data_IF_644593838408
#
_entry.id   IF_644593838408
#
_cell.length_a   1.000
_cell.length_b   1.000
_cell.length_c   1.000
_cell.angle_alpha   90.00
_cell.angle_beta   90.00
_cell.angle_gamma   90.00
#
_symmetry.space_group_name_H-M   'P 1'
#
loop_
_entity.id
_entity.type
_entity.pdbx_description
1 polymer ?
#
# COMPACT_ATOMS: atom_id res chain seq x y z
N UNK A 1 28.65 -9.32 17.34
CA UNK A 1 27.67 -8.48 16.34
C UNK A 1 27.87 -8.40 14.76
N UNK A 2 26.70 -9.31 13.71
CA UNK A 2 27.19 -8.74 12.46
C UNK A 2 26.51 -7.76 11.93
N UNK A 3 26.75 -7.43 10.80
CA UNK A 3 26.42 -5.74 10.57
C UNK A 3 24.95 -5.99 10.35
N UNK A 4 24.00 -6.64 10.09
CA UNK A 4 22.23 -6.50 10.66
C UNK A 4 22.42 -6.05 12.12
N UNK A 5 22.86 -6.99 13.01
CA UNK A 5 23.08 -6.10 14.22
C UNK A 5 23.70 -5.36 14.82
N UNK A 6 24.47 -4.65 14.14
CA UNK A 6 24.90 -3.00 13.88
C UNK A 6 23.46 -2.57 13.54
N UNK A 7 23.06 -2.68 12.46
CA UNK A 7 22.00 -1.62 12.20
C UNK A 7 20.87 -1.68 13.16
N UNK A 8 20.49 -2.77 14.00
CA UNK A 8 19.61 -3.21 14.81
C UNK A 8 19.94 -1.85 15.96
N UNK A 9 21.15 -2.07 16.66
CA UNK A 9 21.36 -1.29 17.93
C UNK A 9 21.72 0.33 17.32
N UNK A 10 21.54 0.44 16.00
CA UNK A 10 21.81 1.75 15.72
C UNK A 10 20.36 2.18 15.97
N UNK A 11 19.11 1.72 15.11
CA UNK A 11 18.38 2.12 15.47
C UNK A 11 17.95 1.63 16.90
N UNK A 12 17.44 0.98 17.63
CA UNK A 12 17.52 1.09 19.32
C UNK A 12 17.80 2.36 19.64
N UNK A 13 19.30 2.79 19.52
CA UNK A 13 20.24 3.91 20.13
C UNK A 13 18.59 5.14 19.32
N UNK A 14 18.66 5.10 18.34
CA UNK A 14 17.81 6.47 17.13
C UNK A 14 17.01 6.18 18.12
N UNK A 15 16.12 5.27 18.87
CA UNK A 15 14.66 4.98 19.18
C UNK A 15 14.75 5.26 21.08
N UNK A 16 16.06 5.80 21.28
CA UNK A 16 16.30 6.02 22.78
C UNK A 16 15.99 4.86 23.82
N UNK A 17 16.75 3.51 23.28
CA UNK A 17 16.03 1.75 23.86
C UNK A 17 17.52 1.30 24.40
N UNK A 18 17.70 1.63 25.32
CA UNK A 18 18.96 0.81 25.75
C UNK A 18 19.01 -0.39 25.62
N UNK A 19 20.24 -0.93 24.83
CA UNK A 19 20.70 -2.29 24.30
C UNK A 19 20.52 -3.01 25.22
N UNK A 20 21.21 -3.18 26.89
CA UNK A 20 20.96 -3.78 27.75
C UNK A 20 19.81 -4.13 28.82
N UNK A 21 18.83 -3.70 28.37
CA UNK A 21 17.54 -3.43 28.65
C UNK A 21 16.74 -4.50 28.12
N UNK A 22 17.57 -4.23 26.39
CA UNK A 22 16.59 -5.29 25.42
C UNK A 22 16.80 -6.69 25.55
N UNK A 23 15.54 -7.37 25.70
CA UNK A 23 15.85 -9.38 25.64
C UNK A 23 15.81 -9.46 24.21
N UNK A 24 16.37 -10.65 23.66
CA UNK A 24 16.67 -10.68 22.30
C UNK A 24 16.37 -12.08 22.47
N UNK A 25 15.66 -12.92 22.63
CA UNK A 25 15.77 -14.80 21.88
C UNK A 25 15.63 -14.25 20.23
N UNK A 26 15.75 -15.78 20.18
CA UNK A 26 15.79 -15.88 18.06
C UNK A 26 14.78 -17.18 18.28
N UNK A 27 13.96 -17.02 16.84
CA UNK A 27 13.24 -17.85 16.87
C UNK A 27 13.56 -19.52 16.65
N UNK A 28 15.05 -19.45 15.87
CA UNK A 28 15.88 -20.89 16.15
C UNK A 28 17.17 -19.62 16.53
N UNK A 29 17.62 -21.24 17.53
CA UNK A 29 19.27 -20.83 18.36
C UNK A 29 20.34 -20.86 17.62
N UNK A 30 20.18 -21.05 16.33
CA UNK A 30 21.22 -21.21 15.56
C UNK A 30 20.97 -20.83 14.35
N UNK A 31 21.72 -21.10 13.07
CA UNK A 31 21.89 -20.22 11.76
C UNK A 31 21.85 -21.33 11.11
N UNK A 32 20.48 -21.67 10.85
CA UNK A 32 20.37 -22.29 9.90
C UNK A 32 20.90 -22.89 8.06
N UNK A 33 21.10 -23.78 7.79
CA UNK A 33 21.96 -24.12 6.59
C UNK A 33 20.82 -23.88 5.64
N UNK A 34 19.75 -23.96 5.86
CA UNK A 34 18.31 -23.60 5.07
C UNK A 34 17.07 -23.28 5.56
N UNK A 35 16.72 -21.90 5.84
CA UNK A 35 16.04 -21.66 6.42
C UNK A 35 14.24 -21.80 5.58
N UNK A 36 14.41 -22.66 4.89
CA UNK A 36 13.35 -22.98 3.78
C UNK A 36 13.04 -24.36 4.70
N UNK A 37 13.40 -25.17 5.77
CA UNK A 37 13.24 -26.11 6.26
C UNK A 37 12.41 -25.96 7.20
N UNK A 38 12.63 -24.79 7.94
CA UNK A 38 11.63 -24.58 8.97
C UNK A 38 10.48 -22.96 8.75
N UNK A 39 10.79 -22.16 7.22
CA UNK A 39 9.93 -21.43 7.12
C UNK A 39 10.08 -21.22 5.85
N UNK A 40 8.61 -21.45 5.06
CA UNK A 40 8.26 -21.29 3.60
C UNK A 40 8.10 -20.10 2.67
N UNK A 41 8.17 -19.57 1.99
CA UNK A 41 8.14 -18.73 1.11
C UNK A 41 8.01 -18.89 -0.18
N UNK A 42 7.44 -19.75 -0.58
CA UNK A 42 6.83 -19.94 -2.46
C UNK A 42 5.85 -19.09 -3.18
N UNK A 43 6.80 -19.10 -4.10
CA UNK A 43 6.05 -18.24 -5.30
C UNK A 43 4.66 -18.00 -5.19
N UNK A 44 3.92 -17.36 -5.17
CA UNK A 44 2.52 -16.92 -5.11
C UNK A 44 1.59 -17.46 -4.24
N UNK A 45 2.40 -18.25 -3.34
CA UNK A 45 1.68 -19.04 -2.33
C UNK A 45 1.77 -17.90 -0.77
N UNK A 46 0.97 -17.75 0.37
CA UNK A 46 1.45 -17.48 1.06
C UNK A 46 2.22 -18.08 1.72
N UNK A 47 3.37 -17.35 2.61
CA UNK A 47 4.69 -18.06 3.25
C UNK A 47 3.81 -18.80 4.44
N UNK A 48 4.30 -20.09 5.00
CA UNK A 48 3.78 -20.47 5.97
C UNK A 48 5.28 -21.21 7.06
N UNK A 49 4.78 -21.41 8.35
CA UNK A 49 5.67 -22.27 9.31
C UNK A 49 5.34 -23.67 9.22
N UNK A 50 6.70 -24.43 9.05
CA UNK A 50 6.75 -25.87 8.70
C UNK A 50 6.45 -26.35 10.40
N UNK A 51 6.21 -27.76 10.37
CA UNK A 51 6.24 -28.82 11.46
C UNK A 51 7.62 -28.25 12.38
N UNK A 52 8.90 -28.81 11.54
CA UNK A 52 9.95 -28.50 11.47
C UNK A 52 10.54 -27.48 13.12
N UNK A 53 9.74 -26.13 12.51
CA UNK A 53 9.91 -24.92 13.90
C UNK A 53 9.12 -24.95 15.23
N UNK A 54 8.09 -25.92 14.94
CA UNK A 54 7.27 -26.22 16.19
C UNK A 54 8.26 -26.02 17.49
N UNK A 55 8.71 -27.29 17.94
CA UNK A 55 9.52 -27.07 18.67
C UNK A 55 10.22 -25.71 19.55
N UNK A 56 10.65 -25.18 18.31
CA UNK A 56 11.51 -23.68 18.35
C UNK A 56 10.77 -22.80 18.85
N UNK A 57 9.45 -22.89 18.12
CA UNK A 57 8.10 -21.69 18.61
C UNK A 57 8.16 -22.14 20.24
N UNK A 58 7.94 -23.09 20.55
CA UNK A 58 7.49 -23.90 21.80
C UNK A 58 8.20 -23.08 22.52
N UNK A 59 9.81 -23.53 22.55
CA UNK A 59 10.56 -22.93 23.49
C UNK A 59 10.61 -21.29 23.10
N UNK A 60 11.03 -20.71 22.35
CA UNK A 60 10.61 -19.25 22.22
C UNK A 60 9.58 -18.59 23.20
N UNK A 61 8.64 -18.89 22.73
CA UNK A 61 7.06 -18.93 23.54
C UNK A 61 7.07 -18.90 25.47
N UNK A 62 7.90 -20.14 25.98
CA UNK A 62 8.66 -20.53 26.90
C UNK A 62 9.23 -19.15 27.47
N UNK A 63 10.23 -18.75 26.70
CA UNK A 63 11.44 -17.65 27.46
C UNK A 63 10.75 -16.02 27.27
N UNK A 64 9.75 -15.88 26.40
CA UNK A 64 8.75 -14.93 26.11
C UNK A 64 8.24 -14.64 27.46
N UNK A 65 7.59 -15.55 27.53
CA UNK A 65 6.45 -15.69 28.73
C UNK A 65 7.21 -15.41 30.40
N UNK A 66 8.74 -16.55 30.76
CA UNK A 66 9.06 -16.01 31.34
C UNK A 66 9.84 -14.48 31.27
N UNK A 67 9.39 -13.64 30.52
CA UNK A 67 9.89 -12.75 30.27
C UNK A 67 8.91 -11.52 30.86
N UNK A 68 9.43 -10.02 31.51
CA UNK A 68 8.37 -9.21 31.74
C UNK A 68 8.24 -8.06 30.59
N UNK A 69 8.90 -8.20 29.54
CA UNK A 69 8.43 -7.69 28.48
C UNK A 69 6.95 -7.46 28.18
N UNK A 70 6.11 -6.57 27.96
CA UNK A 70 5.22 -6.31 27.74
C UNK A 70 5.18 -6.30 25.82
N UNK A 71 6.03 -5.43 25.40
CA UNK A 71 5.81 -5.49 24.07
C UNK A 71 6.92 -6.20 23.50
N UNK A 72 6.62 -6.97 22.70
CA UNK A 72 7.51 -7.93 21.61
C UNK A 72 7.32 -6.96 20.37
N UNK A 73 8.89 -7.52 19.87
CA UNK A 73 8.90 -6.72 18.28
C UNK A 73 9.32 -7.67 17.30
N UNK A 74 8.75 -8.65 16.86
CA UNK A 74 9.10 -9.26 15.60
C UNK A 74 9.57 -8.88 14.82
N UNK A 75 10.91 -9.41 14.27
CA UNK A 75 11.64 -8.72 13.32
C UNK A 75 11.85 -9.21 11.96
N UNK A 76 10.79 -9.01 11.27
CA UNK A 76 10.77 -9.98 9.79
C UNK A 76 9.41 -10.64 9.61
N UNK A 77 9.67 -11.19 8.41
CA UNK A 77 8.15 -12.70 8.73
C UNK A 77 8.15 -13.43 9.60
N UNK A 78 8.78 -14.40 9.54
CA UNK A 78 9.10 -15.85 10.18
C UNK A 78 9.04 -15.25 11.88
N UNK A 79 8.94 -14.29 12.38
CA UNK A 79 8.99 -14.52 13.57
C UNK A 79 7.98 -13.30 14.04
N UNK A 80 7.47 -13.20 12.69
CA UNK A 80 5.63 -12.54 12.86
C UNK A 80 4.83 -13.39 12.90
N UNK A 81 5.18 -14.33 11.71
CA UNK A 81 4.30 -15.39 11.93
C UNK A 81 4.02 -16.58 13.01
N UNK A 82 5.21 -16.51 13.38
CA UNK A 82 5.55 -17.42 15.04
C UNK A 82 4.91 -16.77 15.80
N UNK A 83 4.84 -15.88 16.13
CA UNK A 83 3.94 -14.73 17.30
C UNK A 83 2.19 -14.80 17.33
N UNK A 84 2.12 -14.42 15.59
CA UNK A 84 0.69 -13.85 15.34
C UNK A 84 -0.04 -14.88 13.91
N UNK A 85 -1.10 -14.91 14.06
CA UNK A 85 -1.61 -15.30 12.78
C UNK A 85 -1.57 -14.43 10.96
N UNK A 86 -0.93 -13.32 11.28
CA UNK A 86 -0.60 -12.12 10.25
C UNK A 86 0.44 -12.35 9.40
N UNK A 87 0.77 -11.67 8.39
CA UNK A 87 1.40 -12.19 7.42
C UNK A 87 1.63 -10.78 5.99
N UNK A 88 2.58 -10.80 5.94
CA UNK A 88 3.35 -9.99 5.13
C UNK A 88 4.03 -8.29 5.61
N UNK A 89 5.08 -8.58 6.74
CA UNK A 89 5.66 -7.94 7.55
C UNK A 89 5.69 -6.34 6.84
N UNK A 90 5.72 -5.94 5.67
CA UNK A 90 5.58 -4.69 5.13
C UNK A 90 4.21 -3.77 5.35
N UNK A 91 2.98 -4.79 5.36
CA UNK A 91 1.98 -4.56 5.55
C UNK A 91 1.53 -4.38 7.15
N UNK A 92 2.05 -5.13 7.98
CA UNK A 92 1.98 -5.07 9.73
C UNK A 92 3.05 -4.36 10.33
N UNK A 93 3.86 -3.83 10.00
CA UNK A 93 4.89 -2.86 10.45
C UNK A 93 4.73 -1.63 11.22
N UNK A 94 4.77 -1.54 12.26
CA UNK A 94 4.40 -0.27 12.91
C UNK A 94 2.19 -0.58 13.98
N UNK A 95 2.03 -1.81 13.38
CA UNK A 95 0.98 -1.82 13.62
C UNK A 95 0.76 -2.34 15.27
N UNK A 96 0.30 -2.03 16.45
CA UNK A 96 0.00 -2.61 17.32
C UNK A 96 -1.09 -4.05 17.57
N UNK A 97 -0.45 -5.12 17.57
CA UNK A 97 -1.42 -6.71 17.08
C UNK A 97 -1.25 -6.81 18.13
N UNK A 98 -2.74 -7.81 19.03
CA UNK A 98 -2.69 -8.98 19.91
C UNK A 98 -1.82 -9.86 19.06
N UNK A 99 -0.81 -10.93 20.41
CA UNK A 99 0.08 -11.85 19.97
C UNK A 99 -1.38 -13.29 20.18
N UNK A 100 -1.20 -13.71 19.48
CA UNK A 100 -2.27 -15.63 19.53
C UNK A 100 -1.67 -16.55 19.88
N UNK A 101 -0.65 -16.39 20.69
CA UNK A 101 0.39 -17.39 20.81
C UNK A 101 0.54 -16.72 22.95
N UNK A 102 1.18 -15.76 22.95
CA UNK A 102 1.30 -15.24 24.20
C UNK A 102 -0.17 -14.10 24.35
N UNK A 103 -1.05 -14.66 24.83
CA UNK A 103 -1.99 -14.23 24.97
C UNK A 103 -1.71 -12.37 25.69
N UNK A 104 -2.65 -11.64 25.78
CA UNK A 104 -2.36 -10.28 26.36
C UNK A 104 -1.18 -9.75 26.26
N UNK A 105 -0.32 -9.83 25.72
CA UNK A 105 0.95 -9.31 24.95
C UNK A 105 0.75 -8.93 23.89
N UNK A 106 1.23 -7.18 23.79
CA UNK A 106 1.98 -6.81 22.51
C UNK A 106 2.65 -7.28 21.34
N UNK A 107 1.79 -6.96 19.97
CA UNK A 107 2.87 -7.03 19.03
C UNK A 107 3.08 -6.29 18.25
N UNK A 108 4.36 -5.45 18.07
CA UNK A 108 4.64 -4.42 17.00
C UNK A 108 5.61 -5.15 16.19
N UNK A 109 5.14 -5.28 14.94
CA UNK A 109 6.24 -6.08 13.93
C UNK A 109 7.27 -5.11 12.90
N UNK A 110 8.20 -5.15 13.11
CA UNK A 110 9.22 -4.24 12.28
C UNK A 110 9.63 -5.26 11.14
N UNK A 111 10.56 -4.40 10.63
CA UNK A 111 11.31 -4.64 9.32
C UNK A 111 12.38 -5.56 9.97
N UNK A 112 13.06 -6.54 9.48
CA UNK A 112 14.68 -7.01 9.80
C UNK A 112 15.77 -6.46 9.41
N UNK A 113 16.52 -5.63 10.23
CA UNK A 113 17.67 -4.67 10.34
C UNK A 113 18.63 -4.94 9.10
N UNK A 114 18.70 -6.53 9.03
CA UNK A 114 19.53 -6.95 7.29
C UNK A 114 18.84 -6.18 6.17
N UNK A 115 18.14 -6.08 5.98
CA UNK A 115 17.59 -5.93 4.71
C UNK A 115 18.31 -4.16 4.44
N UNK A 116 18.51 -3.49 5.42
CA UNK A 116 19.31 -2.36 5.14
C UNK A 116 20.66 -2.50 5.03
N UNK A 117 21.05 -3.48 4.74
CA UNK A 117 22.77 -3.63 4.62
C UNK A 117 22.09 -4.39 2.94
N UNK A 118 21.21 -4.79 2.84
CA UNK A 118 20.94 -5.34 1.43
C UNK A 118 20.56 -4.76 0.66
N UNK A 119 20.44 -3.01 0.73
CA UNK A 119 20.04 -1.77 -0.31
C UNK A 119 18.90 -1.32 -0.02
N UNK A 120 17.88 -1.41 0.74
CA UNK A 120 16.67 -1.26 1.14
C UNK A 120 16.84 -0.23 2.74
N UNK A 121 18.06 1.27 1.56
CA UNK A 121 18.57 2.08 3.63
C UNK A 121 17.61 2.56 4.09
N UNK A 122 16.35 3.11 3.25
CA UNK A 122 15.05 3.58 3.85
C UNK A 122 14.47 2.79 5.32
N UNK A 123 14.06 1.63 5.53
CA UNK A 123 13.96 1.02 6.30
C UNK A 123 14.75 1.15 7.66
N UNK A 124 15.91 1.85 7.92
CA UNK A 124 16.40 2.09 8.61
C UNK A 124 15.50 2.81 9.63
N UNK A 125 15.18 4.01 8.64
CA UNK A 125 13.74 4.79 9.55
C UNK A 125 12.47 4.23 9.94
N UNK A 126 12.15 3.61 8.54
CA UNK A 126 10.58 3.03 9.19
C UNK A 126 11.36 2.16 10.70
N UNK A 127 12.21 1.03 10.78
CA UNK A 127 12.49 0.62 11.93
C UNK A 127 12.96 0.93 12.86
N UNK A 128 13.46 2.35 13.06
CA UNK A 128 13.55 3.39 14.15
C UNK A 128 12.25 3.81 14.61
N UNK A 129 11.21 4.15 13.60
CA UNK A 129 10.04 4.44 13.85
C UNK A 129 9.16 3.55 14.96
N UNK A 130 9.45 2.39 14.50
CA UNK A 130 8.62 1.33 14.85
C UNK A 130 8.95 0.73 16.22
N UNK A 131 10.36 1.22 16.25
CA UNK A 131 11.36 1.04 18.13
C UNK A 131 10.59 2.27 18.66
N UNK A 132 10.27 3.05 18.52
CA UNK A 132 9.57 4.37 18.74
C UNK A 132 8.46 4.30 19.37
N UNK A 133 7.50 3.52 18.44
CA UNK A 133 6.26 3.37 19.09
C UNK A 133 6.35 2.31 20.08
N UNK A 134 7.36 1.17 20.00
CA UNK A 134 7.46 0.06 20.53
C UNK A 134 7.63 0.67 21.91
N UNK A 135 8.85 1.77 22.73
CA UNK A 135 9.20 2.28 23.57
C UNK A 135 8.23 3.35 24.07
N UNK A 136 7.48 3.67 23.33
CA UNK A 136 5.78 4.14 23.85
C UNK A 136 4.76 3.13 24.47
N UNK A 137 4.16 2.38 24.13
CA UNK A 137 3.67 0.91 23.96
C UNK A 137 4.16 0.59 25.64
N UNK A 138 6.10 0.40 25.57
CA UNK A 138 6.11 -0.64 26.70
C UNK A 138 5.69 -0.09 27.93
N UNK A 139 5.20 1.62 28.24
CA UNK A 139 5.00 2.09 29.51
C UNK A 139 3.74 1.64 29.88
N UNK A 140 2.99 0.44 29.37
CA UNK A 140 1.64 0.53 29.97
C UNK A 140 1.53 -0.94 29.19
N UNK A 141 1.09 -2.44 29.94
CA UNK A 141 1.04 -3.62 29.74
C UNK A 141 -0.22 -3.71 28.86
N UNK A 142 -1.60 -2.81 28.71
CA UNK A 142 -2.81 -2.93 27.71
C UNK A 142 -2.39 -2.60 26.21
N UNK A 143 -3.20 -3.69 25.60
CA UNK A 143 -3.54 -3.07 23.94
C UNK A 143 -4.66 -1.79 24.49
N UNK A 144 -3.78 -0.59 24.28
CA UNK A 144 -4.50 0.83 23.88
C UNK A 144 -4.59 1.30 22.58
N UNK A 145 -5.77 1.11 21.96
CA UNK A 145 -6.03 1.66 20.79
C UNK A 145 -6.82 2.81 20.84
N UNK A 146 -6.48 4.07 20.05
CA UNK A 146 -7.37 5.80 19.75
C UNK A 146 -8.93 5.05 19.92
N UNK A 147 -9.95 5.24 20.94
CA UNK A 147 -10.99 4.85 20.34
C UNK A 147 -11.62 5.71 19.60
N UNK A 148 -12.10 5.27 18.34
CA UNK A 148 -13.18 5.89 17.55
C UNK A 148 -14.44 5.54 17.44
N UNK A 149 -15.40 6.58 17.11
CA UNK A 149 -16.62 6.65 17.30
C UNK A 149 -16.91 6.56 15.50
N UNK A 150 -16.84 5.26 14.83
CA UNK A 150 -17.62 5.05 13.45
C UNK A 150 -19.12 4.93 13.42
N UNK A 151 -19.60 6.04 12.97
CA UNK A 151 -21.16 5.60 12.59
C UNK A 151 -21.30 5.20 10.99
N UNK A 152 -21.45 3.97 10.82
CA UNK A 152 -21.48 3.06 9.78
C UNK A 152 -23.36 3.06 9.27
N UNK A 153 -23.63 2.94 8.10
CA UNK A 153 -25.20 2.63 7.60
C UNK A 153 -25.95 3.33 8.40
N UNK A 154 -25.63 5.24 8.56
CA UNK A 154 -26.52 5.90 9.20
C UNK A 154 -27.71 5.69 8.30
N UNK A 155 -29.45 6.39 8.93
CA UNK A 155 -29.99 6.83 8.23
C UNK A 155 -30.02 7.71 7.31
N UNK A 156 -30.40 8.34 6.29
CA UNK A 156 -30.87 9.63 5.49
C UNK A 156 -31.19 10.76 6.47
N UNK A 157 -31.63 10.73 7.40
CA UNK A 157 -31.69 12.06 8.45
C UNK A 157 -30.79 12.04 9.09
N UNK A 158 -30.29 10.69 9.58
CA UNK A 158 -28.71 11.59 10.32
C UNK A 158 -28.12 11.80 10.13
N UNK A 159 -27.52 11.52 8.63
CA UNK A 159 -26.66 11.51 7.33
C UNK A 159 -26.84 13.38 7.13
N UNK A 160 -28.15 13.49 7.12
CA UNK A 160 -28.12 15.10 6.31
C UNK A 160 -28.26 15.92 8.02
N UNK A 161 -28.63 15.51 9.16
CA UNK A 161 -28.08 16.08 10.31
C UNK A 161 -26.56 16.21 10.83
N UNK A 162 -25.61 14.86 10.24
CA UNK A 162 -24.62 15.21 10.18
C UNK A 162 -23.90 15.97 9.27
N UNK A 163 -23.87 16.41 8.25
CA UNK A 163 -23.56 17.12 7.54
C UNK A 163 -24.09 18.43 7.47
N UNK A 164 -24.92 18.27 8.11
CA UNK A 164 -25.57 19.84 8.76
C UNK A 164 -24.89 21.00 9.00
N UNK A 165 -24.63 19.80 10.51
CA UNK A 165 -23.62 20.24 12.08
C UNK A 165 -22.56 20.71 11.38
N UNK A 166 -21.93 19.31 10.30
CA UNK A 166 -20.27 20.12 10.09
C UNK A 166 -20.48 21.23 9.35
N UNK A 167 -21.05 21.34 8.27
CA UNK A 167 -21.59 23.05 7.65
C UNK A 167 -21.72 23.70 8.18
N UNK A 168 -22.35 23.67 9.30
CA UNK A 168 -22.71 25.01 10.41
C UNK A 168 -21.62 25.25 11.52
N UNK A 169 -20.64 24.26 11.23
CA UNK A 169 -19.68 24.38 12.48
C UNK A 169 -18.36 24.88 11.97
N UNK A 170 -18.32 25.21 10.08
CA UNK A 170 -17.41 25.13 9.77
C UNK A 170 -15.72 24.77 9.83
N UNK A 171 -16.11 23.45 10.78
CA UNK A 171 -14.54 22.87 11.44
C UNK A 171 -14.23 22.08 9.85
N UNK A 172 -12.82 22.65 10.10
CA UNK A 172 -11.58 21.40 8.94
C UNK A 172 -12.45 19.64 9.14
N UNK A 173 -12.90 19.31 7.65
CA UNK A 173 -13.45 18.33 7.72
C UNK A 173 -12.64 16.90 6.70
N UNK A 174 -12.42 16.03 6.92
CA UNK A 174 -11.62 15.11 5.94
C UNK A 174 -12.89 14.14 5.28
N UNK A 175 -12.65 14.07 4.21
CA UNK A 175 -13.50 12.91 3.25
C UNK A 175 -12.72 12.36 2.69
N UNK A 176 -13.68 11.16 2.03
CA UNK A 176 -12.91 10.06 1.40
C UNK A 176 -14.13 9.16 0.02
N UNK A 177 -14.24 9.43 -0.85
CA UNK A 177 -15.10 8.35 -1.51
C UNK A 177 -15.15 7.16 -2.03
N UNK A 178 -15.61 6.28 -2.30
CA UNK A 178 -15.64 4.83 -2.96
C UNK A 178 -16.56 4.71 -4.35
N UNK A 179 -16.06 4.28 -4.61
CA UNK A 179 -17.10 3.98 -6.29
C UNK A 179 -17.57 2.43 -6.63
N UNK A 180 -18.37 2.59 -6.85
CA UNK A 180 -18.94 1.42 -7.59
C UNK A 180 -19.79 1.84 -8.79
N UNK A 181 -19.06 0.96 -9.29
CA UNK A 181 -19.86 0.71 -11.05
C UNK A 181 -19.71 1.70 -11.46
N UNK A 182 -18.52 2.80 -11.25
CA UNK A 182 -18.62 3.96 -11.91
C UNK A 182 -19.40 4.98 -11.02
N UNK A 183 -20.25 4.99 -10.00
CA UNK A 183 -20.76 5.97 -9.67
C UNK A 183 -20.14 6.16 -7.74
N UNK A 184 -20.82 7.04 -6.75
CA UNK A 184 -20.36 6.96 -6.08
C UNK A 184 -21.25 5.89 -5.19
N UNK A 185 -21.03 5.10 -4.59
CA UNK A 185 -21.34 4.45 -3.41
C UNK A 185 -21.75 5.09 -1.85
N UNK A 186 -20.68 5.53 -1.34
CA UNK A 186 -20.32 6.00 -0.13
C UNK A 186 -19.68 7.02 0.00
N UNK A 187 -19.91 7.69 1.04
CA UNK A 187 -18.53 9.04 1.20
C UNK A 187 -18.96 9.18 2.56
N UNK A 188 -17.23 9.28 3.09
CA UNK A 188 -17.16 9.08 4.57
C UNK A 188 -17.49 11.33 4.81
N UNK A 189 -17.27 11.44 6.29
CA UNK A 189 -16.70 12.80 6.84
C UNK A 189 -16.16 12.32 8.05
N UNK A 190 -14.75 12.87 8.67
CA UNK A 190 -14.30 13.00 9.68
C UNK A 190 -13.79 14.66 10.27
N UNK A 191 -14.71 14.84 11.09
CA UNK A 191 -14.15 16.07 11.92
C UNK A 191 -13.37 16.02 12.77
N UNK A 192 -12.64 15.14 13.37
CA UNK A 192 -11.74 14.61 13.93
C UNK A 192 -11.29 12.97 14.32
N UNK A 193 -9.81 12.93 14.52
CA UNK A 193 -9.75 11.71 14.06
C UNK A 193 -10.53 10.46 15.13
N UNK A 194 -11.32 10.82 16.10
CA UNK A 194 -11.85 10.60 17.24
C UNK A 194 -12.95 10.04 16.94
N UNK A 195 -13.86 10.63 15.17
CA UNK A 195 -14.75 10.27 14.95
C UNK A 195 -15.43 10.74 13.51
N UNK A 196 -15.98 9.56 13.06
CA UNK A 196 -15.84 9.44 11.44
C UNK A 196 -17.67 9.16 11.16
N UNK A 197 -18.33 9.39 10.16
CA UNK A 197 -19.63 8.64 9.36
C UNK A 197 -18.94 8.41 8.25
N UNK A 198 -19.50 6.98 7.76
CA UNK A 198 -19.62 6.31 6.13
C UNK A 198 -21.13 6.41 5.82
N UNK A 199 -21.55 7.29 4.78
CA UNK A 199 -22.56 7.41 4.20
C UNK A 199 -23.00 6.91 3.04
N UNK A 200 -23.93 5.76 3.04
CA UNK A 200 -23.91 4.89 1.87
C UNK A 200 -25.02 5.72 1.24
N UNK A 201 -24.72 6.29 0.17
CA UNK A 201 -25.43 7.38 -0.55
C UNK A 201 -26.23 6.77 -1.58
N UNK A 202 -25.45 6.15 -2.30
CA UNK A 202 -26.48 4.86 -3.00
C UNK A 202 -27.10 4.02 -2.79
N UNK A 203 -27.32 3.93 -1.86
CA UNK A 203 -28.33 2.52 -0.72
C UNK A 203 -29.78 3.41 -0.19
N UNK A 204 -29.54 4.12 -0.24
CA UNK A 204 -30.75 5.12 -0.17
C UNK A 204 -31.88 5.10 -1.54
N UNK A 205 -33.25 5.63 -0.95
CA UNK A 205 -34.24 6.38 -2.13
C UNK A 205 -33.60 7.83 -2.68
N UNK A 206 -34.09 7.66 -4.07
CA UNK A 206 -33.52 8.81 -4.96
C UNK A 206 -34.23 10.10 -4.41
N UNK A 207 -35.34 10.56 -3.67
CA UNK A 207 -35.43 11.44 -2.77
C UNK A 207 -34.49 11.71 -1.82
N UNK A 208 -34.03 10.76 -0.66
CA UNK A 208 -33.09 11.06 -0.07
C UNK A 208 -32.00 11.32 -0.42
N UNK A 209 -31.64 10.94 -1.73
CA UNK A 209 -30.33 10.96 -2.70
C UNK A 209 -29.73 12.34 -2.70
N UNK A 210 -31.12 12.61 -3.45
CA UNK A 210 -31.10 14.07 -3.95
C UNK A 210 -30.54 15.76 -2.70
N UNK A 211 -31.57 15.08 -1.72
CA UNK A 211 -31.02 15.52 -0.83
C UNK A 211 -30.12 16.23 0.28
N UNK A 212 -29.45 14.62 -0.11
CA UNK A 212 -28.02 14.51 0.77
C UNK A 212 -26.66 14.83 -0.20
N UNK A 213 -27.20 14.77 -1.50
CA UNK A 213 -25.98 15.57 -2.75
C UNK A 213 -25.86 17.28 -2.38
N UNK A 214 -27.34 17.75 -1.85
CA UNK A 214 -27.32 19.07 -2.30
C UNK A 214 -26.62 19.42 -0.55
N UNK A 215 -26.67 18.93 0.26
CA UNK A 215 -25.99 19.13 1.26
C UNK A 215 -24.72 18.91 1.15
N UNK A 216 -23.92 17.80 0.84
CA UNK A 216 -23.00 17.25 0.28
C UNK A 216 -22.37 18.59 -0.39
N UNK A 217 -22.74 19.15 -1.43
CA UNK A 217 -22.68 19.71 -2.70
C UNK A 217 -22.47 21.08 -1.83
N UNK A 218 -23.21 21.56 -0.58
CA UNK A 218 -23.10 23.04 0.09
C UNK A 218 -21.76 22.65 0.93
N UNK A 219 -21.22 21.82 1.53
CA UNK A 219 -20.32 21.65 2.46
C UNK A 219 -18.83 21.61 1.87
N UNK A 220 -18.43 20.94 0.75
CA UNK A 220 -17.48 20.69 -0.14
C UNK A 220 -17.74 22.16 -0.99
N UNK A 221 -18.54 23.16 -1.48
CA UNK A 221 -18.43 24.18 -1.99
C UNK A 221 -17.94 25.29 -1.18
N UNK A 222 -18.27 25.15 -0.08
CA UNK A 222 -18.33 26.59 1.21
C UNK A 222 -16.46 26.43 1.18
N UNK A 223 -16.51 27.59 1.20
CA UNK A 223 -14.58 27.97 0.75
C UNK A 223 -13.95 28.44 2.68
N UNK A 224 -15.03 28.65 3.21
CA UNK A 224 -14.72 28.54 4.68
C UNK A 224 -14.79 27.04 5.51
N UNK A 225 -14.90 26.31 4.74
CA UNK A 225 -14.32 24.98 5.72
C UNK A 225 -13.52 24.50 4.89
N UNK A 226 -12.58 24.02 5.52
CA UNK A 226 -11.06 22.95 4.98
C UNK A 226 -11.68 22.07 4.73
N UNK A 227 -11.15 21.56 3.58
CA UNK A 227 -10.97 19.79 3.22
C UNK A 227 -9.99 19.38 3.40
N UNK A 228 -10.05 18.39 4.18
CA UNK A 228 -8.99 17.84 4.41
C UNK A 228 -8.81 16.07 3.50
N UNK A 229 -7.53 15.28 3.29
CA UNK A 229 -8.19 14.17 2.09
C UNK A 229 -6.88 13.69 1.76
N UNK A 230 -6.84 12.40 1.76
CA UNK A 230 -5.49 11.45 0.75
C UNK A 230 -5.48 11.07 -0.93
N UNK A 231 -4.72 12.05 -1.69
CA UNK A 231 -4.92 11.82 -2.95
C UNK A 231 -6.19 12.59 -3.32
N UNK A 232 -6.66 13.74 -2.80
CA UNK A 232 -8.23 14.22 -2.96
C UNK A 232 -8.29 14.83 -4.33
N UNK A 233 -7.45 14.47 -5.18
CA UNK A 233 -7.32 15.15 -6.63
C UNK A 233 -8.36 14.18 -7.08
N UNK A 234 -8.56 12.74 -6.70
CA UNK A 234 -9.51 12.04 -7.12
C UNK A 234 -10.72 12.26 -6.96
N UNK A 235 -10.84 12.24 -5.55
CA UNK A 235 -12.01 12.99 -5.25
C UNK A 235 -13.04 13.80 -5.84
N UNK A 236 -12.56 14.59 -5.76
CA UNK A 236 -12.69 16.23 -6.12
C UNK A 236 -12.98 16.10 -7.57
N UNK A 237 -12.19 15.21 -8.77
CA UNK A 237 -12.49 15.73 -9.72
C UNK A 237 -13.61 14.19 -10.36
N UNK A 238 -13.45 12.99 -9.29
CA UNK A 238 -14.72 12.05 -9.50
C UNK A 238 -16.03 12.90 -9.32
N UNK A 239 -16.36 13.74 -8.09
CA UNK A 239 -17.69 14.38 -7.54
C UNK A 239 -18.10 15.51 -8.65
N UNK A 240 -17.03 15.98 -9.34
CA UNK A 240 -17.10 17.17 -10.15
C UNK A 240 -17.52 16.60 -11.54
N UNK A 241 -16.92 15.33 -11.58
CA UNK A 241 -17.58 14.71 -13.10
C UNK A 241 -18.53 14.09 -13.03
N UNK A 242 -19.06 13.56 -12.10
CA UNK A 242 -19.88 12.40 -12.20
C UNK A 242 -21.51 13.15 -11.20
N UNK A 243 -21.25 13.89 -9.97
CA UNK A 243 -21.99 14.53 -9.20
C UNK A 243 -22.12 15.96 -10.11
N UNK A 244 -21.38 16.62 -10.37
CA UNK A 244 -21.21 18.23 -10.55
C UNK A 244 -20.95 18.71 -9.43
N UNK A 245 -20.25 18.48 -8.61
CA UNK A 245 -20.21 19.14 -6.96
C UNK A 245 -18.65 19.39 -6.87
N UNK A 246 -17.78 20.95 -7.32
CA UNK A 246 -16.73 21.40 -7.07
C UNK A 246 -16.44 21.59 -5.54
N UNK A 247 -15.45 21.01 -5.79
CA UNK A 247 -15.07 21.59 -3.57
C UNK A 247 -14.13 22.99 -3.80
N UNK A 248 -14.33 23.48 -2.99
CA UNK A 248 -13.74 24.69 -3.15
C UNK A 248 -12.72 25.24 -1.47
N UNK A 249 -12.40 26.67 -1.26
CA UNK A 249 -11.29 26.60 -0.17
C UNK A 249 -10.38 26.20 0.17
N UNK A 250 -9.57 25.95 1.00
CA UNK A 250 -8.46 25.46 1.54
C UNK A 250 -8.58 23.74 1.69
N UNK A 251 -7.79 23.56 0.91
CA UNK A 251 -7.58 21.87 1.07
C UNK A 251 -6.00 21.44 1.69
N UNK A 252 -6.27 20.69 2.57
CA UNK A 252 -5.36 19.72 3.30
C UNK A 252 -4.72 18.59 3.07
N UNK A 253 -4.62 17.71 2.02
CA UNK A 253 -3.83 16.64 1.11
C UNK A 253 -2.85 15.91 1.88
N UNK A 254 -2.93 15.05 2.67
CA UNK A 254 -2.12 14.47 3.23
C UNK A 254 -0.99 13.77 2.74
N UNK A 255 -1.16 13.39 1.24
CA UNK A 255 -0.21 12.51 0.32
C UNK A 255 0.91 13.95 -0.26
N UNK A 256 0.09 15.26 -0.40
CA UNK A 256 0.71 16.03 -0.93
C UNK A 256 1.93 16.61 0.62
N UNK A 257 1.71 16.91 1.44
CA UNK A 257 2.53 16.99 2.52
C UNK A 257 3.03 15.98 3.14
N UNK A 258 3.11 14.89 3.25
CA UNK A 258 3.91 13.62 3.20
C UNK A 258 5.07 13.61 1.91
N UNK A 259 4.71 13.99 0.87
CA UNK A 259 5.82 13.94 0.09
C UNK A 259 6.80 15.05 -0.19
N UNK A 260 6.03 16.35 0.64
CA UNK A 260 7.16 17.67 0.66
C UNK A 260 8.02 16.64 1.87
N UNK A 261 7.79 16.32 3.04
CA UNK A 261 8.31 16.18 4.09
C UNK A 261 9.51 15.04 3.92
N UNK A 262 8.68 13.97 3.52
CA UNK A 262 9.27 12.67 3.00
C UNK A 262 9.46 12.26 1.47
N UNK A 263 10.54 12.93 0.71
CA UNK A 263 10.25 12.51 -0.72
C UNK A 263 10.67 11.17 -1.02
N UNK A 264 11.38 10.93 -0.04
CA UNK A 264 11.96 9.18 -0.41
C UNK A 264 10.95 8.28 0.05
N UNK A 265 10.21 8.44 1.05
CA UNK A 265 9.37 7.30 1.62
C UNK A 265 8.20 7.14 0.87
N UNK A 266 7.10 6.09 0.90
CA UNK A 266 5.81 6.03 0.36
C UNK A 266 5.30 6.91 0.71
N UNK A 267 3.91 6.97 0.30
CA UNK A 267 2.54 7.97 0.50
C UNK A 267 2.14 7.99 -0.10
N UNK A 268 1.04 6.24 0.30
CA UNK A 268 -0.12 5.41 0.51
C UNK A 268 -0.60 5.74 1.74
N UNK A 269 -1.53 5.99 1.70
CA UNK A 269 -2.58 5.83 3.15
C UNK A 269 -2.03 4.97 4.58
N UNK A 270 -1.75 3.30 3.55
CA UNK A 270 -1.02 2.29 4.51
C UNK A 270 -0.33 2.49 4.84
N UNK A 271 0.78 3.28 4.14
CA UNK A 271 2.18 3.54 4.80
C UNK A 271 2.16 5.00 5.90
N UNK A 272 1.46 5.79 5.59
CA UNK A 272 1.12 7.56 6.04
C UNK A 272 0.52 6.73 7.75
N UNK A 273 -0.58 5.77 7.42
CA UNK A 273 -0.98 5.01 8.57
C UNK A 273 -0.16 4.40 10.06
N UNK A 274 0.53 3.27 9.06
CA UNK A 274 1.92 2.91 10.19
C UNK A 274 3.09 3.51 10.51
N UNK A 275 2.80 4.79 10.21
CA UNK A 275 4.33 6.21 10.48
C UNK A 275 3.39 7.17 11.05
N UNK A 276 2.15 7.54 11.31
CA UNK A 276 2.28 8.36 12.13
C UNK A 276 0.92 8.36 12.79
N UNK A 277 0.16 7.30 12.92
CA UNK A 277 -0.97 6.96 13.64
C UNK A 277 -0.74 6.29 15.18
N UNK A 278 0.49 6.05 15.32
CA UNK A 278 1.40 5.48 16.77
C UNK A 278 0.65 4.10 17.18
N UNK A 279 0.45 3.43 16.28
CA UNK A 279 0.26 1.87 16.21
C UNK A 279 -1.05 1.32 15.89
N UNK A 280 -1.53 2.36 15.29
CA UNK A 280 -2.95 2.26 14.55
C UNK A 280 -3.10 0.67 13.69
N UNK A 281 -3.52 -0.67 13.58
CA UNK A 281 -3.73 -1.75 13.09
C UNK A 281 -3.83 -1.53 11.63
N UNK A 282 -3.06 -2.17 10.94
CA UNK A 282 -2.96 -2.46 9.16
C UNK A 282 -4.86 -3.00 9.20
N UNK A 283 -5.52 -1.62 7.85
CA UNK A 283 -6.85 -2.10 8.07
C UNK A 283 -6.88 -2.44 6.11
N UNK A 284 -5.93 -1.64 5.65
CA UNK A 284 -6.23 -1.23 4.21
C UNK A 284 -6.61 -3.02 3.15
N UNK A 285 -6.41 -3.96 3.61
CA UNK A 285 -6.54 -5.26 3.19
C UNK A 285 -8.26 -5.39 3.39
N UNK A 286 -9.17 -4.43 4.25
CA UNK A 286 -11.00 -4.86 4.24
C UNK A 286 -11.43 -4.26 2.99
N UNK A 287 -10.78 -3.18 2.42
CA UNK A 287 -11.07 -2.50 1.19
C UNK A 287 -11.22 -3.39 0.03
N UNK A 288 -10.71 -4.84 -0.14
CA UNK A 288 -10.52 -5.56 -0.87
C UNK A 288 -11.30 -6.81 -0.49
N UNK A 289 -11.14 -6.79 0.51
CA UNK A 289 -12.20 -8.41 1.03
C UNK A 289 -13.68 -8.04 1.09
N UNK A 290 -14.30 -7.02 1.13
CA UNK A 290 -15.74 -6.67 1.16
C UNK A 290 -16.78 -7.64 -0.18
N UNK A 291 -15.89 -7.77 -1.06
CA UNK A 291 -16.42 -8.92 -2.25
C UNK A 291 -16.17 -10.47 -2.30
N UNK A 292 -17.11 -10.81 -1.36
CA UNK A 292 -17.41 -12.16 -0.60
C UNK A 292 -18.02 -12.95 -2.37
N UNK A 293 -16.35 -13.59 -3.08
CA UNK A 293 -17.01 -14.15 -4.53
C UNK A 293 -17.72 -15.36 -4.61
N UNK A 294 -18.21 -15.93 -3.53
CA UNK A 294 -19.39 -16.97 -3.37
C UNK A 294 -20.46 -16.97 -2.46
N UNK A 295 -20.22 -15.16 -1.95
CA UNK A 295 -21.21 -15.16 -0.74
C UNK A 295 -21.97 -13.32 -0.79
N UNK A 296 -21.44 -12.78 -1.88
CA UNK A 296 -21.84 -11.69 -1.99
C UNK A 296 -21.17 -10.04 -1.45
N UNK A 297 -21.56 -9.52 -0.82
CA UNK A 297 -20.95 -8.03 -0.82
C UNK A 297 -20.82 -8.19 1.06
N UNK A 298 -20.17 -7.65 1.92
CA UNK A 298 -19.89 -7.24 2.94
C UNK A 298 -20.04 -5.75 3.26
N UNK A 299 -21.20 -4.58 3.20
CA UNK A 299 -21.28 -3.60 2.82
C UNK A 299 -20.98 -3.01 3.98
N UNK A 300 -21.42 -3.66 5.18
CA UNK A 300 -20.86 -3.36 6.45
C UNK A 300 -18.89 -3.05 7.04
N UNK A 301 -18.89 -3.62 6.12
CA UNK A 301 -16.98 -3.83 6.31
C UNK A 301 -16.46 -2.52 5.35
N UNK A 302 -17.42 -2.29 4.28
CA UNK A 302 -16.71 -1.92 3.03
C UNK A 302 -17.20 -0.30 3.72
N UNK A 303 -17.94 -0.07 4.12
CA UNK A 303 -18.42 1.63 4.72
C UNK A 303 -17.77 1.89 5.91
N UNK A 304 -17.15 0.61 7.06
CA UNK A 304 -16.45 0.81 8.41
C UNK A 304 -15.17 1.32 7.74
N UNK A 305 -14.44 0.67 6.00
CA UNK A 305 -13.25 0.84 5.61
C UNK A 305 -13.32 2.36 5.33
N UNK A 306 -14.46 3.17 4.55
CA UNK A 306 -14.19 4.73 3.98
C UNK A 306 -14.15 5.02 5.20
N UNK A 307 -15.15 5.21 6.44
CA UNK A 307 -15.25 5.43 7.56
C UNK A 307 -14.07 6.19 8.31
N UNK A 308 -12.98 4.80 8.58
CA UNK A 308 -11.65 4.45 8.57
C UNK A 308 -10.51 5.10 7.88
N UNK A 309 -10.93 5.35 6.61
CA UNK A 309 -9.81 6.50 5.81
C UNK A 309 -10.08 7.46 5.78
N UNK A 310 -11.08 8.30 5.89
CA UNK A 310 -11.13 9.38 6.44
C UNK A 310 -10.88 9.90 7.96
N UNK A 311 -11.17 9.31 8.68
CA UNK A 311 -10.35 9.47 10.49
C UNK A 311 -9.21 9.41 10.32
N UNK A 312 -8.54 8.25 9.76
CA UNK A 312 -7.43 8.35 9.71
C UNK A 312 -6.35 9.41 8.61
N UNK A 313 -7.22 9.69 8.17
CA UNK A 313 -6.39 10.91 6.94
C UNK A 313 -6.50 12.38 7.89
N UNK A 314 -7.42 12.87 8.68
CA UNK A 314 -7.45 13.34 9.73
C UNK A 314 -6.52 13.23 10.73
N UNK A 315 -5.90 12.17 11.64
CA UNK A 315 -4.93 11.94 12.07
C UNK A 315 -3.39 12.12 11.32
N UNK A 316 -3.28 11.63 10.46
CA UNK A 316 -2.23 12.18 9.76
C UNK A 316 -2.22 13.32 9.37
N UNK A 317 -2.97 14.61 8.87
CA UNK A 317 -2.55 15.51 8.87
C UNK A 317 -2.48 15.93 10.39
N UNK A 318 -3.35 15.90 11.79
CA UNK A 318 -2.80 16.14 12.59
C UNK A 318 -1.28 16.18 13.22
N UNK A 319 -0.60 15.17 12.85
CA UNK A 319 0.57 14.61 12.70
C UNK A 319 1.72 15.20 11.84
N UNK A 320 1.22 16.09 11.08
CA UNK A 320 2.46 16.36 9.76
C UNK A 320 2.00 18.13 9.68
N UNK A 321 0.79 18.39 10.32
CA UNK A 321 0.88 19.57 9.89
C UNK A 321 1.60 20.72 10.52
N UNK A 322 1.94 20.23 12.05
CA UNK A 322 2.83 21.74 12.41
C UNK A 322 3.86 22.05 11.73
N UNK A 323 4.62 20.85 11.05
CA UNK A 323 5.65 20.67 10.21
C UNK A 323 5.52 21.19 9.16
N UNK A 324 4.56 20.57 8.17
CA UNK A 324 4.28 21.25 6.69
C UNK A 324 4.16 22.55 6.83
N UNK A 325 3.44 23.14 7.73
CA UNK A 325 2.98 24.69 7.51
C UNK A 325 3.76 25.76 7.94
N UNK A 326 5.39 25.08 7.99
CA UNK A 326 6.21 25.60 8.89
C UNK A 326 6.59 26.67 7.24
N UNK A 327 7.36 28.03 7.16
CA UNK A 327 6.90 29.03 6.03
C UNK A 327 8.08 28.37 4.90
N UNK A 328 8.99 27.31 5.37
CA UNK A 328 9.91 26.77 4.29
C UNK A 328 9.39 25.80 3.69
N UNK A 329 7.91 24.46 4.14
CA UNK A 329 7.40 23.96 3.34
C UNK A 329 6.16 24.17 2.81
N UNK A 330 5.73 25.67 3.54
CA UNK A 330 3.91 26.17 3.42
C UNK A 330 4.12 26.86 1.94
N UNK A 331 5.06 26.97 1.37
CA UNK A 331 4.91 27.67 0.45
C UNK A 331 5.35 26.71 -1.02
N UNK A 332 5.56 25.31 -0.82
CA UNK A 332 6.10 24.35 -1.43
C UNK A 332 4.74 23.99 -1.73
N UNK A 333 3.97 23.72 -0.52
CA UNK A 333 3.05 23.09 -0.39
C UNK A 333 1.43 23.63 -0.76
N UNK A 334 1.42 25.16 -0.89
CA UNK A 334 0.05 26.08 -1.20
C UNK A 334 0.52 26.08 -2.42
N UNK A 335 1.74 26.21 -3.78
CA UNK A 335 1.56 25.93 -4.73
C UNK A 335 1.19 24.36 -5.62
N UNK A 336 1.47 23.17 -4.71
CA UNK A 336 1.27 22.12 -5.13
C UNK A 336 -0.86 21.70 -4.93
N UNK A 337 -1.12 21.98 -3.85
CA UNK A 337 -2.82 22.24 -3.62
C UNK A 337 -3.27 23.45 -4.46
N UNK A 338 -3.22 24.69 -4.64
CA UNK A 338 -3.31 25.10 -5.78
C UNK A 338 -3.79 25.20 -7.14
N UNK A 339 -3.11 23.62 -7.34
CA UNK A 339 -3.33 22.85 -9.05
C UNK A 339 -4.28 22.35 -8.58
N UNK A 340 -4.97 21.66 -7.74
CA UNK A 340 -6.50 21.05 -7.40
C UNK A 340 -7.47 21.34 -8.91
N UNK A 341 -7.79 23.26 -8.74
CA UNK A 341 -8.60 23.69 -9.81
C UNK A 341 -8.40 23.29 -11.23
N UNK A 342 -7.23 23.75 -11.43
CA UNK A 342 -6.97 23.71 -12.96
C UNK A 342 -6.36 22.59 -13.53
N UNK A 343 -6.04 21.47 -12.52
CA UNK A 343 -5.92 20.02 -12.72
C UNK A 343 -7.34 19.38 -12.98
N UNK A 344 -8.20 19.46 -12.15
CA UNK A 344 -9.20 19.56 -12.16
C UNK A 344 -10.60 19.78 -13.47
N UNK A 345 -9.81 20.76 -14.00
CA UNK A 345 -10.67 21.40 -15.15
C UNK A 345 -9.83 20.78 -16.67
N UNK A 346 -8.43 20.64 -16.46
CA UNK A 346 -7.90 19.99 -17.74
C UNK A 346 -8.63 18.44 -17.79
N UNK A 347 -8.58 17.79 -16.40
CA UNK A 347 -8.98 16.68 -16.42
C UNK A 347 -10.31 15.81 -16.92
N UNK A 348 -10.96 17.18 -16.43
CA UNK A 348 -12.50 17.21 -17.58
C UNK A 348 -13.08 17.27 -18.78
N UNK A 349 -12.39 18.44 -19.23
CA UNK A 349 -11.95 18.56 -20.80
C UNK A 349 -11.52 17.76 -21.70
N UNK A 350 -10.60 16.78 -20.94
CA UNK A 350 -9.75 15.93 -21.82
C UNK A 350 -9.09 16.24 -23.02
N UNK A 351 -9.06 15.30 -23.88
CA UNK A 351 -8.11 15.44 -25.31
C UNK A 351 -9.08 14.92 -26.05
N UNK A 352 -9.13 15.89 -27.06
CA UNK A 352 -9.71 14.96 -28.30
C UNK A 352 -8.93 14.04 -29.15
N UNK A 353 -9.25 13.03 -29.13
CA UNK A 353 -8.74 11.66 -29.91
C UNK A 353 -9.76 11.32 -31.18
N UNK A 354 -8.37 11.23 -32.25
CA UNK A 354 -9.43 10.80 -33.89
C UNK A 354 -9.01 9.53 -33.91
N UNK A 355 -10.72 8.63 -33.26
CA UNK A 355 -10.87 7.48 -33.54
C UNK A 355 -10.68 6.36 -34.42
N UNK A 356 -10.69 7.53 -35.49
CA UNK A 356 -10.95 6.48 -36.94
C UNK A 356 -9.23 6.15 -37.26
N UNK A 357 -8.70 6.93 -37.06
CA UNK A 357 -7.28 7.18 -37.31
C UNK A 357 -6.33 5.87 -36.14
N UNK A 358 -7.02 5.85 -35.18
CA UNK A 358 -6.73 5.02 -34.00
C UNK A 358 -7.26 3.58 -34.36
N UNK A 359 -8.29 3.65 -35.13
CA UNK A 359 -8.68 1.87 -35.89
C UNK A 359 -7.93 1.61 -36.70
N UNK A 360 -7.29 2.32 -37.77
CA UNK A 360 -6.23 2.37 -38.79
C UNK A 360 -4.97 2.22 -38.54
N UNK A 361 -4.86 2.72 -37.37
CA UNK A 361 -3.18 2.51 -36.67
C UNK A 361 -3.28 1.26 -36.42
N UNK A 362 -4.62 0.80 -35.76
CA UNK A 362 -4.18 -0.73 -34.99
C UNK A 362 -4.32 -1.89 -35.84
N UNK A 363 -5.13 -1.98 -36.84
CA UNK A 363 -5.36 -2.56 -38.14
C UNK A 363 -4.19 -2.42 -38.80
N UNK A 364 -3.32 -1.63 -39.11
CA UNK A 364 -1.65 -1.56 -39.54
C UNK A 364 -1.22 -2.45 -38.76
N UNK A 365 -0.68 -2.33 -37.25
CA UNK A 365 -0.39 -2.85 -36.66
C UNK A 365 -0.24 -4.37 -36.25
N UNK A 366 -1.87 -4.42 -36.34
CA UNK A 366 -2.30 -6.13 -36.14
C UNK A 366 -1.55 -6.68 -37.22
N UNK A 367 -1.94 -6.16 -38.83
CA UNK A 367 -1.20 -6.88 -39.86
C UNK A 367 0.17 -7.06 -39.64
N UNK A 368 1.34 -5.52 -39.44
CA UNK A 368 2.13 -5.64 -39.17
C UNK A 368 2.96 -7.19 -38.21
N UNK A 369 2.21 -6.88 -37.14
CA UNK A 369 2.62 -8.29 -36.02
C UNK A 369 2.50 -9.64 -37.25
N UNK A 370 1.41 -9.75 -37.93
CA UNK A 370 1.11 -11.03 -38.12
C UNK A 370 1.74 -11.15 -39.26
N UNK A 371 2.80 -10.51 -40.34
CA UNK A 371 3.63 -10.49 -41.31
C UNK A 371 4.45 -10.64 -40.61
N UNK A 372 5.16 -10.11 -39.44
CA UNK A 372 6.01 -10.44 -38.72
C UNK A 372 5.97 -12.32 -37.97
N UNK A 373 4.81 -12.10 -37.78
CA UNK A 373 4.93 -13.97 -37.22
C UNK A 373 4.93 -14.85 -38.29
N UNK A 374 4.46 -14.63 -39.27
CA UNK A 374 4.46 -15.45 -40.31
C UNK A 374 6.07 -15.73 -40.78
N UNK A 375 6.72 -15.16 -40.94
CA UNK A 375 8.35 -14.60 -41.20
C UNK A 375 8.68 -15.68 -40.12
N UNK A 376 8.79 -15.08 -38.83
CA UNK A 376 9.55 -16.16 -37.93
C UNK A 376 8.89 -17.59 -37.94
N UNK A 377 7.52 -17.77 -37.87
CA UNK A 377 7.65 -18.83 -37.93
C UNK A 377 8.23 -19.96 -39.37
N UNK A 378 8.13 -19.16 -39.96
CA UNK A 378 9.07 -19.79 -41.70
C UNK A 378 10.23 -20.19 -40.84
N UNK A 379 10.96 -19.37 -40.33
CA UNK A 379 12.38 -19.36 -40.36
C UNK A 379 12.55 -20.35 -39.45
N UNK A 380 11.85 -20.20 -38.39
CA UNK A 380 11.92 -21.07 -36.90
C UNK A 380 11.70 -22.23 -37.75
N UNK A 381 10.77 -22.66 -38.43
CA UNK A 381 10.36 -23.77 -39.08
C UNK A 381 8.95 -24.73 -38.34
N UNK A 382 8.28 -23.61 -37.64
CA UNK A 382 7.37 -24.21 -36.70
C UNK A 382 6.54 -23.00 -35.43
N UNK A 383 5.41 -22.79 -35.58
CA UNK A 383 5.15 -21.67 -34.86
C UNK A 383 5.12 -21.87 -33.56
N UNK A 384 5.89 -20.33 -33.70
CA UNK A 384 6.53 -19.74 -32.43
C UNK A 384 5.70 -18.38 -31.69
N UNK A 385 4.92 -19.10 -30.44
CA UNK A 385 4.35 -17.94 -29.62
C UNK A 385 5.03 -16.58 -29.11
N UNK A 386 5.21 -15.80 -29.48
CA UNK A 386 6.24 -14.81 -29.28
C UNK A 386 5.21 -13.92 -27.70
N UNK A 387 4.78 -14.46 -27.40
CA UNK A 387 3.56 -13.38 -26.08
C UNK A 387 4.10 -14.66 -24.83
N UNK A 388 4.53 -16.25 -25.47
CA UNK A 388 5.05 -17.29 -24.32
C UNK A 388 6.31 -17.39 -23.98
N UNK A 389 7.15 -16.05 -23.30
CA UNK A 389 8.25 -16.38 -22.31
C UNK A 389 8.78 -17.76 -22.17
N UNK A 390 8.46 -18.69 -22.37
CA UNK A 390 8.76 -20.08 -21.92
C UNK A 390 9.11 -20.96 -23.41
N UNK A 391 8.33 -20.40 -24.28
CA UNK A 391 8.24 -21.45 -25.87
C UNK A 391 9.64 -19.94 -26.36
N UNK A 392 9.79 -19.06 -26.33
CA UNK A 392 10.67 -18.25 -26.71
C UNK A 392 12.08 -18.85 -26.17
N UNK A 393 12.23 -18.88 -24.40
CA UNK A 393 13.17 -19.77 -24.21
C UNK A 393 14.02 -20.80 -24.34
N UNK A 394 13.04 -21.97 -24.66
CA UNK A 394 12.94 -23.19 -25.10
C UNK A 394 13.77 -22.78 -26.94
N UNK A 395 13.29 -22.53 -27.43
CA UNK A 395 13.91 -22.19 -28.31
C UNK A 395 15.12 -21.04 -28.47
N UNK A 396 15.20 -20.48 -28.09
CA UNK A 396 16.86 -19.41 -28.12
C UNK A 396 17.38 -20.07 -27.69
N UNK A 397 17.43 -20.83 -26.48
CA UNK A 397 18.38 -21.45 -25.18
C UNK A 397 18.44 -22.97 -25.53
N UNK A 398 17.39 -23.82 -25.39
CA UNK A 398 17.53 -25.25 -25.86
C UNK A 398 17.65 -25.31 -27.09
N UNK A 399 16.66 -24.81 -28.17
CA UNK A 399 16.92 -25.45 -29.95
C UNK A 399 18.08 -25.10 -30.27
N UNK A 400 18.37 -23.99 -30.34
CA UNK A 400 19.43 -23.05 -30.87
C UNK A 400 20.90 -23.18 -30.06
N UNK A 401 20.76 -23.36 -28.40
CA UNK A 401 21.45 -23.79 -27.76
C UNK A 401 22.26 -22.56 -27.30
N UNK A 402 21.65 -21.38 -27.21
CA UNK A 402 22.51 -20.21 -27.03
C UNK A 402 22.64 -19.90 -25.53
N UNK A 403 23.96 -18.94 -25.10
CA UNK A 403 23.65 -18.67 -23.53
C UNK A 403 22.67 -17.92 -23.71
N UNK A 404 21.81 -18.67 -22.29
CA UNK A 404 20.73 -17.73 -21.57
C UNK A 404 21.21 -16.54 -20.63
N UNK A 405 20.60 -15.37 -21.70
CA UNK A 405 20.23 -13.84 -20.48
C UNK A 405 19.33 -14.19 -19.50
N UNK A 406 19.48 -13.55 -18.79
CA UNK A 406 19.21 -13.86 -17.23
C UNK A 406 18.50 -12.82 -16.31
N UNK A 407 17.44 -12.06 -15.97
CA UNK A 407 16.82 -11.46 -14.94
C UNK A 407 17.02 -11.48 -13.90
N UNK A 408 17.62 -10.69 -13.02
CA UNK A 408 17.87 -10.60 -11.30
C UNK A 408 16.54 -10.01 -11.11
N UNK A 409 15.32 -11.01 -10.55
CA UNK A 409 14.12 -10.59 -10.03
C UNK A 409 14.81 -9.79 -8.05
N UNK A 410 14.65 -8.18 -7.98
CA UNK A 410 14.72 -8.03 -6.55
C UNK A 410 14.49 -8.32 -5.65
N UNK A 411 12.96 -8.29 -5.78
CA UNK A 411 12.34 -8.96 -4.56
C UNK A 411 12.16 -10.36 -4.37
N UNK A 412 12.38 -11.02 -5.46
CA UNK A 412 12.23 -12.32 -5.02
C UNK A 412 14.06 -13.49 -4.78
N UNK A 413 14.52 -12.36 -5.22
CA UNK A 413 16.30 -12.32 -4.95
C UNK A 413 16.77 -14.10 -5.72
N UNK A 414 15.95 -14.00 -7.30
CA UNK A 414 16.19 -15.13 -7.62
C UNK A 414 16.36 -14.78 -9.47
N UNK A 415 16.95 -15.41 -10.02
CA UNK A 415 17.63 -15.20 -11.35
C UNK A 415 17.10 -15.90 -12.17
N UNK A 416 15.67 -15.18 -13.37
CA UNK A 416 15.23 -16.09 -14.13
C UNK A 416 15.95 -16.32 -15.34
N UNK A 417 15.87 -17.22 -16.23
CA UNK A 417 15.96 -16.95 -17.90
C UNK A 417 15.09 -15.97 -18.02
N UNK A 418 15.31 -14.80 -19.35
CA UNK A 418 14.77 -13.96 -19.63
C UNK A 418 14.48 -14.14 -21.25
N UNK A 419 13.44 -13.39 -21.50
CA UNK A 419 13.46 -13.32 -23.33
C UNK A 419 12.80 -11.93 -23.37
N UNK A 420 13.30 -10.76 -22.86
CA UNK A 420 12.68 -9.53 -22.71
C UNK A 420 13.23 -8.65 -24.29
N UNK A 421 12.68 -7.79 -24.40
CA UNK A 421 12.92 -6.64 -25.48
C UNK A 421 14.69 -6.44 -25.34
N UNK A 422 15.63 -6.36 -24.35
CA UNK A 422 17.21 -6.17 -24.19
C UNK A 422 17.96 -7.57 -24.61
N UNK A 423 16.61 -8.45 -24.15
CA UNK A 423 17.83 -9.99 -24.45
C UNK A 423 17.39 -10.29 -25.85
N UNK A 424 16.35 -10.06 -26.52
CA UNK A 424 16.32 -10.29 -28.02
C UNK A 424 16.93 -9.37 -28.83
N UNK A 425 17.24 -8.09 -28.47
CA UNK A 425 18.07 -6.96 -28.90
C UNK A 425 19.17 -7.63 -29.08
N UNK A 426 20.19 -7.97 -28.02
CA UNK A 426 21.49 -8.70 -27.37
C UNK A 426 22.02 -9.75 -28.76
N UNK A 427 20.43 -10.74 -28.63
CA UNK A 427 20.48 -12.36 -29.60
C UNK A 427 20.62 -11.46 -31.20
N UNK A 428 19.97 -10.89 -31.21
CA UNK A 428 19.62 -10.04 -32.93
C UNK A 428 21.08 -9.78 -33.47
N UNK A 429 21.68 -8.98 -32.99
CA UNK A 429 23.13 -8.24 -32.90
C UNK A 429 24.26 -9.09 -33.04
N UNK A 430 24.21 -10.09 -32.69
CA UNK A 430 25.31 -11.37 -32.55
C UNK A 430 26.43 -10.85 -31.38
N UNK A 431 27.38 -11.53 -31.81
CA UNK A 431 29.07 -11.12 -30.30
C UNK A 431 29.97 -12.01 -31.46
N UNK A 432 31.49 -11.29 -31.17
CA UNK A 432 32.07 -12.08 -31.70
C UNK A 432 32.50 -13.68 -32.13
N UNK A 433 32.07 -14.43 -31.11
CA UNK A 433 31.67 -15.72 -31.06
C UNK A 433 30.46 -16.67 -31.34
N UNK A 434 29.84 -15.61 -31.84
CA UNK A 434 28.31 -16.31 -31.98
C UNK A 434 27.61 -15.42 -32.82
N UNK A 435 27.14 -15.68 -34.27
CA UNK A 435 26.46 -14.81 -35.28
C UNK A 435 25.40 -14.16 -34.66
N UNK A 436 24.81 -13.26 -35.29
CA UNK A 436 23.46 -12.30 -35.27
C UNK A 436 22.31 -13.47 -35.30
N UNK A 437 21.32 -13.40 -34.75
CA UNK A 437 20.44 -14.12 -34.71
C UNK A 437 18.80 -13.51 -34.87
N UNK A 438 18.44 -13.48 -36.52
CA UNK A 438 17.59 -12.56 -37.21
C UNK A 438 16.29 -12.77 -36.42
N UNK A 439 16.01 -14.34 -35.64
CA UNK A 439 14.88 -14.71 -35.39
C UNK A 439 14.39 -13.81 -34.28
N UNK A 440 15.31 -13.11 -33.26
CA UNK A 440 15.09 -12.60 -32.59
C UNK A 440 14.88 -11.19 -32.57
N UNK A 441 15.20 -10.73 -33.83
CA UNK A 441 14.54 -9.36 -34.31
C UNK A 441 13.32 -9.18 -34.66
N UNK A 442 12.92 -10.46 -35.01
CA UNK A 442 11.33 -10.29 -35.11
C UNK A 442 10.37 -10.99 -33.99
N UNK A 443 10.94 -11.07 -32.73
CA UNK A 443 10.22 -11.21 -31.33
C UNK A 443 10.40 -10.13 -30.60
#
# INVERSE_FOLDING_TARGET
VGPGGRVFNQCLAAADISRSTTFIPNVLDFMPDNLSTYFKQPKNKPAYITEEATPHIERLVRELTASQANVIVPLGEFPLQALTDKKNIGKMRGSVLPSTTLFGRKILPSLQPATVVYGNFMARYHITRDFETARKQSLFPEIKLRPRNYIINPTSEQSLDYITDLHRKKIPVSFDIEVVGNEVDCISFAPSPDEAISIPVAHYSLSNQVILWRAIAALLYDPDVIKIGQNLIFDTQFLLAHNGIRTRGEIWDTMIGHHILYPDFPKGLDFLVSYHCNGEPYYKDEGKTWRLKDFGYDWEQFWLYNAKDAALTYEVWEEIKDEILLPEWRVAYDRATALFDPLNFAMLRGVKSEQEYLGQMREKVERNISEIQVKLDKIVGSHLNVKSSQQCQAYFYGTLGNRAFTKYNKETKTSSQTTDAKAMAKLAVGTKERPPIYEAELV
#
